data_IF_118848295543
#
_entry.id   IF_118848295543
#
_cell.length_a   1.000
_cell.length_b   1.000
_cell.length_c   1.000
_cell.angle_alpha   90.00
_cell.angle_beta   90.00
_cell.angle_gamma   90.00
#
_symmetry.space_group_name_H-M   'P 1'
#
loop_
_entity.id
_entity.type
_entity.pdbx_description
1 polymer ?
#
# COMPACT_ATOMS: atom_id res chain seq x y z
N UNK A 1 1.61 33.20 -5.88
CA UNK A 1 0.38 32.82 -6.14
C UNK A 1 0.82 31.66 -6.54
N UNK A 2 0.51 30.34 -6.00
CA UNK A 2 0.78 28.74 -6.73
C UNK A 2 -0.42 28.70 -7.37
N UNK A 3 -0.58 29.47 -8.79
CA UNK A 3 -2.02 28.39 -9.42
C UNK A 3 -2.06 27.06 -9.44
N UNK A 4 -3.02 26.58 -8.58
CA UNK A 4 -3.30 25.01 -8.52
C UNK A 4 -4.33 25.04 -9.48
N UNK A 5 -3.21 25.10 -10.93
CA UNK A 5 -4.07 25.09 -11.88
C UNK A 5 -5.37 24.11 -11.83
N UNK A 6 -6.64 23.76 -12.11
CA UNK A 6 -8.15 23.01 -11.85
C UNK A 6 -7.54 21.79 -12.16
N UNK A 7 -6.87 20.80 -11.72
CA UNK A 7 -6.60 19.72 -12.31
C UNK A 7 -8.18 18.88 -12.12
N UNK A 8 -8.26 19.31 -13.27
CA UNK A 8 -9.78 18.48 -14.25
C UNK A 8 -9.30 16.48 -14.28
N UNK A 9 -8.55 16.13 -13.29
CA UNK A 9 -8.64 14.65 -13.30
C UNK A 9 -8.96 14.54 -14.54
N UNK A 10 -8.46 13.56 -15.73
CA UNK A 10 -9.07 12.96 -16.72
C UNK A 10 -10.20 12.13 -16.13
N UNK A 11 -10.75 11.85 -16.47
CA UNK A 11 -11.74 10.15 -16.35
C UNK A 11 -10.84 9.06 -16.86
N UNK A 12 -10.59 7.95 -16.05
CA UNK A 12 -10.37 7.04 -16.32
C UNK A 12 -10.92 6.73 -17.54
N UNK A 13 -10.08 5.77 -18.99
CA UNK A 13 -10.92 5.90 -20.06
C UNK A 13 -11.23 4.55 -19.58
N UNK A 14 -12.70 3.67 -20.57
CA UNK A 14 -12.74 2.03 -20.47
C UNK A 14 -11.58 1.69 -20.77
N UNK A 15 -10.80 1.79 -22.05
CA UNK A 15 -9.36 1.08 -22.10
C UNK A 15 -8.80 1.24 -21.26
N UNK A 16 -8.22 1.77 -20.16
CA UNK A 16 -7.50 2.15 -18.91
C UNK A 16 -7.67 1.44 -17.80
N UNK A 17 -9.17 1.31 -17.35
CA UNK A 17 -9.96 0.15 -16.58
C UNK A 17 -9.57 -1.12 -17.10
N UNK A 18 -9.76 -1.34 -18.50
CA UNK A 18 -9.54 -2.62 -18.63
C UNK A 18 -8.23 -3.10 -18.65
N UNK A 19 -7.20 -2.28 -18.98
CA UNK A 19 -6.08 -2.58 -18.96
C UNK A 19 -6.06 -3.08 -17.34
N UNK A 20 -5.80 -2.15 -16.14
CA UNK A 20 -6.19 -2.03 -14.87
C UNK A 20 -6.75 -3.42 -14.39
N UNK A 21 -7.77 -4.09 -14.97
CA UNK A 21 -8.66 -5.81 -14.40
C UNK A 21 -7.62 -6.59 -15.22
N UNK A 22 -7.27 -6.20 -16.37
CA UNK A 22 -6.07 -7.30 -16.95
C UNK A 22 -4.92 -7.54 -15.85
N UNK A 23 -4.59 -6.26 -15.71
CA UNK A 23 -2.96 -6.74 -14.75
C UNK A 23 -3.47 -7.58 -13.50
N UNK A 24 -5.04 -6.98 -12.82
CA UNK A 24 -5.37 -7.30 -11.62
C UNK A 24 -5.68 -8.78 -11.53
N UNK A 25 -6.68 -9.14 -12.85
CA UNK A 25 -6.46 -10.57 -13.27
C UNK A 25 -5.68 -11.79 -13.20
N UNK A 26 -4.35 -11.44 -13.84
CA UNK A 26 -2.79 -11.45 -13.99
C UNK A 26 -2.62 -12.09 -12.48
N UNK A 27 -2.66 -10.77 -11.86
CA UNK A 27 -1.86 -11.05 -10.18
C UNK A 27 -2.71 -12.01 -9.32
N UNK A 28 -4.01 -12.01 -9.70
CA UNK A 28 -4.97 -13.15 -9.16
C UNK A 28 -4.54 -14.38 -9.24
N UNK A 29 -4.78 -15.03 -9.92
CA UNK A 29 -4.15 -15.81 -10.89
C UNK A 29 -2.84 -16.31 -10.14
N UNK A 30 -1.63 -15.52 -10.18
CA UNK A 30 -0.26 -15.73 -9.98
C UNK A 30 -1.08 -15.97 -7.87
N UNK A 31 -1.38 -15.34 -7.55
CA UNK A 31 -1.67 -15.42 -6.09
C UNK A 31 -2.50 -16.33 -5.80
N UNK A 32 -3.22 -16.86 -6.45
CA UNK A 32 -4.39 -17.95 -6.66
C UNK A 32 -5.70 -17.59 -5.99
N UNK A 33 -5.95 -16.51 -5.44
CA UNK A 33 -6.74 -15.51 -5.21
C UNK A 33 -8.05 -15.22 -5.92
N UNK A 34 -8.88 -15.28 -5.61
CA UNK A 34 -9.88 -14.74 -6.47
C UNK A 34 -10.23 -13.16 -6.12
N UNK A 35 -10.61 -12.94 -7.47
CA UNK A 35 -11.21 -11.39 -8.11
C UNK A 35 -12.15 -10.80 -7.08
N UNK A 36 -12.74 -11.40 -6.49
CA UNK A 36 -13.70 -10.96 -5.21
C UNK A 36 -13.27 -10.97 -3.92
N UNK A 37 -11.82 -11.66 -3.56
CA UNK A 37 -11.40 -11.25 -2.79
C UNK A 37 -10.73 -9.73 -1.98
N UNK A 38 -11.30 -9.44 -0.74
CA UNK A 38 -10.64 -8.28 -0.07
C UNK A 38 -8.72 -8.03 -0.38
N UNK A 39 -8.14 -9.08 -0.99
CA UNK A 39 -6.83 -8.51 -1.77
C UNK A 39 -6.84 -8.08 -2.87
N UNK A 40 -7.72 -8.78 -3.71
CA UNK A 40 -8.22 -8.44 -5.22
C UNK A 40 -8.34 -6.64 -4.89
N UNK A 41 -9.82 -6.50 -4.19
CA UNK A 41 -10.16 -5.28 -3.88
C UNK A 41 -8.97 -4.14 -3.26
N UNK A 42 -7.78 -4.45 -2.47
CA UNK A 42 -7.52 -3.56 -2.24
C UNK A 42 -6.41 -3.12 -3.33
N UNK A 43 -5.58 -4.16 -4.03
CA UNK A 43 -4.54 -4.00 -4.95
C UNK A 43 -5.34 -3.26 -6.32
N UNK A 44 -6.74 -3.72 -6.99
CA UNK A 44 -7.60 -2.58 -7.32
C UNK A 44 -7.46 -1.03 -6.96
N UNK A 45 -7.47 -0.80 -5.97
CA UNK A 45 -7.27 0.55 -5.56
C UNK A 45 -6.06 1.03 -5.60
N UNK A 46 -5.12 0.44 -5.39
CA UNK A 46 -3.94 0.65 -5.10
C UNK A 46 -3.18 1.32 -6.94
N UNK A 47 -3.77 0.14 -7.71
CA UNK A 47 -4.11 0.09 -9.16
C UNK A 47 -4.22 1.39 -9.57
N UNK A 48 -5.71 2.02 -9.28
CA UNK A 48 -5.89 3.29 -9.84
C UNK A 48 -5.34 3.94 -9.11
N UNK A 49 -4.68 4.44 -7.74
CA UNK A 49 -4.28 5.56 -7.36
C UNK A 49 -2.60 5.74 -7.92
N UNK A 50 -1.94 4.76 -8.44
CA UNK A 50 -0.71 4.54 -9.00
C UNK A 50 -0.86 4.95 -10.69
N UNK A 51 -1.74 4.72 -10.90
CA UNK A 51 -2.11 5.47 -12.52
C UNK A 51 -2.52 6.66 -12.28
N UNK A 52 -3.41 7.37 -11.16
CA UNK A 52 -3.85 8.56 -11.18
C UNK A 52 -2.44 9.45 -10.71
N UNK A 53 -1.82 9.10 -10.17
CA UNK A 53 -0.58 9.22 -9.75
C UNK A 53 0.65 9.59 -10.95
N UNK A 54 0.35 8.80 -11.79
CA UNK A 54 1.11 8.91 -13.28
C UNK A 54 1.52 7.96 -14.48
N UNK A 55 1.49 6.52 -13.33
CA UNK A 55 2.15 5.27 -13.82
C UNK A 55 1.03 4.48 -14.72
N UNK A 56 1.17 4.31 -15.61
CA UNK A 56 0.35 3.99 -16.67
C UNK A 56 0.42 2.69 -17.11
N UNK A 57 2.27 2.71 -16.96
CA UNK A 57 2.78 1.37 -17.58
C UNK A 57 2.17 0.23 -16.93
N UNK A 58 2.53 -1.36 -17.63
CA UNK A 58 1.65 -2.16 -16.85
C UNK A 58 2.63 -3.28 -16.38
N UNK A 59 3.62 -2.65 -16.53
CA UNK A 59 5.07 -3.81 -16.29
C UNK A 59 5.34 -3.00 -14.88
N UNK A 60 5.39 -1.96 -14.63
CA UNK A 60 5.42 -0.91 -13.51
C UNK A 60 4.63 -1.27 -12.30
N UNK A 61 3.03 -1.49 -12.84
CA UNK A 61 1.74 -1.49 -12.24
C UNK A 61 2.41 -3.18 -11.51
N UNK A 62 2.44 -3.95 -12.06
CA UNK A 62 2.56 -5.37 -12.10
C UNK A 62 3.66 -5.62 -11.09
N UNK A 63 5.12 -5.03 -11.24
CA UNK A 63 6.03 -4.92 -10.04
C UNK A 63 5.56 -4.13 -9.09
N UNK A 64 5.12 -2.99 -8.72
CA UNK A 64 4.34 -2.34 -7.58
C UNK A 64 3.32 -3.10 -6.68
N UNK A 65 2.79 -4.69 -7.08
CA UNK A 65 1.63 -4.92 -6.40
C UNK A 65 2.41 -6.45 -6.25
N UNK A 66 3.67 -6.74 -6.60
CA UNK A 66 4.83 -7.73 -6.12
C UNK A 66 5.55 -7.07 -4.47
N UNK A 67 5.60 -5.72 -4.34
CA UNK A 67 5.92 -5.18 -3.31
C UNK A 67 4.80 -4.60 -2.18
N UNK A 68 3.59 -4.32 -2.59
CA UNK A 68 2.91 -4.23 -1.52
C UNK A 68 2.00 -5.24 -1.24
N UNK A 69 1.85 -6.61 -1.79
CA UNK A 69 1.43 -7.84 -1.16
C UNK A 69 2.74 -8.22 0.29
N UNK A 70 4.15 -7.69 -0.17
CA UNK A 70 5.32 -8.28 1.14
C UNK A 70 4.54 -7.51 2.62
N UNK A 71 3.77 -6.78 2.57
CA UNK A 71 3.28 -6.05 3.84
C UNK A 71 2.19 -6.19 4.15
N UNK A 72 1.40 -7.57 4.59
CA UNK A 72 0.28 -7.86 5.26
C UNK A 72 0.50 -7.41 7.00
N UNK A 73 1.56 -7.18 7.44
CA UNK A 73 1.92 -6.80 8.79
C UNK A 73 1.50 -5.19 8.71
N UNK A 74 0.99 -4.04 8.22
CA UNK A 74 0.34 -2.72 8.47
C UNK A 74 -1.27 -3.03 8.59
N UNK A 75 -1.56 -4.06 8.40
CA UNK A 75 -2.70 -4.44 8.72
C UNK A 75 -3.22 -4.95 9.72
N UNK A 76 -1.97 -4.69 10.64
CA UNK A 76 -2.25 -4.62 12.31
C UNK A 76 -3.08 -2.95 12.95
N UNK A 77 -4.04 -2.69 12.16
CA UNK A 77 -5.24 -2.27 12.43
C UNK A 77 -5.90 -3.01 14.27
N UNK A 78 -4.83 -2.84 15.17
CA UNK A 78 -5.73 -2.46 16.44
C UNK A 78 -6.11 -1.76 16.61
N UNK A 79 -8.05 -1.20 16.57
CA UNK A 79 -8.16 -0.03 16.80
C UNK A 79 -8.43 0.20 18.65
N UNK A 80 -7.03 -0.74 19.00
CA UNK A 80 -7.26 0.31 20.51
C UNK A 80 -5.57 0.18 20.95
N UNK A 81 -5.05 1.59 21.22
CA UNK A 81 -3.97 2.06 21.70
C UNK A 81 -3.12 2.95 20.79
N UNK A 82 -2.56 3.65 21.96
CA UNK A 82 -1.97 5.62 20.90
C UNK A 82 -0.38 4.64 21.42
N UNK A 83 0.09 4.99 20.19
CA UNK A 83 1.44 4.90 20.44
C UNK A 83 2.10 5.98 21.47
N UNK A 84 2.86 5.51 21.73
CA UNK A 84 4.41 6.12 22.41
C UNK A 84 5.37 4.75 23.24
N UNK A 85 6.04 4.17 23.04
CA UNK A 85 7.09 3.36 23.43
C UNK A 85 8.31 2.97 23.07
N UNK A 86 9.51 4.09 22.29
CA UNK A 86 10.63 4.14 21.33
C UNK A 86 11.03 3.06 23.12
N UNK A 87 11.13 2.04 23.38
CA UNK A 87 12.30 1.71 24.52
C UNK A 87 13.54 1.21 23.92
N UNK A 88 14.64 2.49 23.50
CA UNK A 88 15.67 1.97 23.35
C UNK A 88 16.45 1.54 24.28
N UNK A 89 16.98 0.65 23.65
CA UNK A 89 18.48 -0.10 23.94
C UNK A 89 19.41 0.48 25.29
N UNK A 90 19.76 -0.62 26.17
CA UNK A 90 21.14 -0.42 26.95
C UNK A 90 21.02 0.59 28.19
N UNK A 91 22.06 0.28 29.20
CA UNK A 91 23.05 -0.79 29.43
C UNK A 91 23.09 -0.58 31.27
N UNK A 92 23.50 -1.15 31.85
CA UNK A 92 24.49 -1.25 33.00
C UNK A 92 24.58 -0.29 34.25
N UNK A 93 25.06 -1.03 34.81
CA UNK A 93 25.43 -0.77 36.22
C UNK A 93 24.48 -0.15 37.91
N UNK A 94 24.21 -0.93 38.76
CA UNK A 94 25.34 -0.83 39.69
C UNK A 94 25.58 0.39 40.59
N UNK A 95 25.31 0.65 41.90
CA UNK A 95 25.95 0.14 42.65
C UNK A 95 25.48 0.17 43.89
N UNK A 96 24.93 -0.55 45.28
CA UNK A 96 24.30 -0.59 46.48
C UNK A 96 25.06 0.44 47.74
N UNK A 97 24.79 0.41 48.88
CA UNK A 97 25.08 0.82 49.69
C UNK A 97 24.44 2.53 50.44
N UNK A 98 23.94 2.94 51.34
CA UNK A 98 23.94 2.29 52.55
C UNK A 98 23.64 2.89 53.90
N UNK A 99 22.97 2.27 55.02
CA UNK A 99 22.76 2.82 55.97
C UNK A 99 21.63 3.72 56.66
#
# INVERSE_FOLDING_TARGET
MMQHAGITKPPLQPDDVAMLTAVLEDWCQEKSCGIASRAAEHIARELVSWFECGIRDKHRLAGLMRHVYLDPEDLLVTPDAPACAHVRENAGRADGHDG
#
